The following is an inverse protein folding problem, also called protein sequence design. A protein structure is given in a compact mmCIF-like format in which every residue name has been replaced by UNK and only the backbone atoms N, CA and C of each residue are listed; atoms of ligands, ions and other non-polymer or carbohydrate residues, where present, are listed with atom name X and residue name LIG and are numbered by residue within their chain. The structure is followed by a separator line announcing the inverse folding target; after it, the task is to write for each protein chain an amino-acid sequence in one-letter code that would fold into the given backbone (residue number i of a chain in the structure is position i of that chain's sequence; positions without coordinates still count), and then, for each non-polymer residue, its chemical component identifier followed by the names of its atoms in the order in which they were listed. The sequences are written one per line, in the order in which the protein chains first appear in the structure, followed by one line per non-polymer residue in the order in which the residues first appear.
data_IF_802850708555
#
_entry.id   IF_802850708555
#
_cell.length_a   1.000
_cell.length_b   1.000
_cell.length_c   1.000
_cell.angle_alpha   90.00
_cell.angle_beta   90.00
_cell.angle_gamma   90.00
#
_symmetry.space_group_name_H-M   'P 1'
#
loop_
_entity.id
_entity.type
_entity.pdbx_description
1 polymer ?
#
# COMPACT_ATOMS: atom_id res chain seq x y z
N UNK A 1 -25.47 -18.18 10.46
CA UNK A 1 -24.45 -17.49 9.87
C UNK A 1 -25.04 -16.25 8.86
N UNK A 2 -24.40 -15.29 9.40
CA UNK A 2 -25.11 -14.21 8.95
C UNK A 2 -23.83 -13.95 7.70
N UNK A 3 -24.49 -13.89 6.27
CA UNK A 3 -23.60 -13.68 5.26
C UNK A 3 -22.93 -12.21 5.47
N UNK A 4 -22.08 -12.19 5.92
CA UNK A 4 -21.65 -10.72 6.18
C UNK A 4 -20.47 -10.02 4.24
N UNK A 5 -21.35 -9.26 4.63
CA UNK A 5 -20.85 -8.22 3.34
C UNK A 5 -19.84 -7.70 3.54
N UNK A 6 -18.39 -8.23 2.75
CA UNK A 6 -17.35 -8.11 3.13
C UNK A 6 -16.78 -6.40 2.76
N UNK A 7 -16.15 -5.49 3.56
CA UNK A 7 -15.72 -4.36 3.17
C UNK A 7 -15.43 -3.50 1.95
N UNK A 8 -14.65 -4.35 1.08
CA UNK A 8 -14.40 -4.24 -0.14
C UNK A 8 -15.16 -4.41 -1.49
N UNK A 9 -15.84 -5.47 -0.86
CA UNK A 9 -17.16 -5.17 -2.16
C UNK A 9 -18.10 -4.17 -1.97
N UNK A 10 -18.25 -3.71 -0.53
CA UNK A 10 -18.97 -2.26 -0.36
C UNK A 10 -17.96 -0.97 -1.30
N UNK A 11 -17.32 -1.27 -0.60
CA UNK A 11 -16.30 0.38 -1.43
C UNK A 11 -15.97 -0.01 -3.03
N UNK A 12 -16.19 -1.00 -3.33
CA UNK A 12 -15.74 -1.09 -4.71
C UNK A 12 -17.19 -0.74 -5.25
N UNK A 13 -18.01 -1.17 -4.66
CA UNK A 13 -19.53 -1.25 -5.45
C UNK A 13 -19.66 0.90 -5.25
N UNK A 14 -19.61 0.98 -4.32
CA UNK A 14 -19.54 2.65 -4.45
C UNK A 14 -18.84 3.46 -4.94
N UNK A 15 -17.51 3.08 -5.41
CA UNK A 15 -16.40 3.84 -6.12
C UNK A 15 -17.15 3.24 -7.74
N UNK A 16 -17.91 1.92 -8.45
CA UNK A 16 -18.17 2.17 -9.03
C UNK A 16 -19.06 2.84 -9.46
N UNK A 17 -20.52 3.29 -8.60
CA UNK A 17 -21.36 4.17 -8.64
C UNK A 17 -21.29 5.05 -9.20
N UNK A 18 -19.89 5.70 -8.09
CA UNK A 18 -19.56 6.96 -8.47
C UNK A 18 -19.20 7.20 -9.72
N UNK A 19 -18.63 6.56 -10.40
CA UNK A 19 -17.95 6.42 -12.05
C UNK A 19 -19.40 6.08 -12.79
N UNK A 20 -19.90 5.67 -12.40
CA UNK A 20 -21.25 5.64 -13.39
C UNK A 20 -21.66 7.04 -13.29
N UNK A 21 -22.15 7.97 -12.14
CA UNK A 21 -22.86 9.10 -12.31
C UNK A 21 -21.63 10.24 -13.05
N UNK A 22 -20.55 9.60 -13.26
CA UNK A 22 -19.57 11.04 -13.71
C UNK A 22 -19.82 11.90 -14.30
N UNK A 23 -20.43 11.15 -15.46
CA UNK A 23 -20.89 12.14 -16.80
C UNK A 23 -22.26 12.91 -16.45
N UNK A 24 -22.84 12.60 -15.65
CA UNK A 24 -24.07 13.35 -14.80
C UNK A 24 -23.89 14.39 -14.21
N UNK A 25 -22.15 14.90 -13.24
CA UNK A 25 -21.70 15.69 -12.31
C UNK A 25 -21.25 16.60 -13.44
N UNK A 26 -21.58 18.08 -13.06
CA UNK A 26 -20.52 18.95 -13.87
C UNK A 26 -19.56 19.80 -12.30
N UNK A 27 -18.82 20.72 -12.62
CA UNK A 27 -17.69 21.46 -11.84
C UNK A 27 -17.66 20.70 -11.04
N UNK A 28 -17.53 21.65 -9.43
CA UNK A 28 -16.85 20.88 -8.24
C UNK A 28 -17.71 19.29 -8.16
N UNK A 29 -18.65 19.51 -8.56
CA UNK A 29 -19.32 17.65 -7.85
C UNK A 29 -17.99 16.67 -8.86
N UNK A 30 -18.33 16.81 -10.29
CA UNK A 30 -17.68 15.81 -10.84
C UNK A 30 -16.13 15.46 -10.34
N UNK A 31 -14.84 17.36 -10.13
CA UNK A 31 -13.97 16.66 -9.39
C UNK A 31 -13.95 15.80 -8.69
N UNK A 32 -14.95 16.11 -7.81
CA UNK A 32 -14.65 15.33 -6.08
C UNK A 32 -15.45 13.69 -6.39
N UNK A 33 -16.27 13.77 -7.05
CA UNK A 33 -16.80 12.08 -7.84
C UNK A 33 -15.37 11.23 -7.98
N UNK A 34 -14.78 11.93 -9.20
CA UNK A 34 -13.17 11.46 -9.43
C UNK A 34 -12.29 11.19 -7.81
N UNK A 35 -12.18 11.81 -7.17
CA UNK A 35 -11.12 12.04 -5.88
C UNK A 35 -11.93 10.72 -5.25
N UNK A 36 -13.01 10.89 -4.71
CA UNK A 36 -13.70 9.57 -3.66
C UNK A 36 -13.56 8.35 -4.81
N UNK A 37 -13.96 7.96 -6.43
CA UNK A 37 -13.88 7.08 -6.83
C UNK A 37 -12.29 6.73 -6.14
N UNK A 38 -11.29 7.60 -6.56
CA UNK A 38 -9.92 6.86 -6.60
C UNK A 38 -9.51 6.75 -5.33
N UNK A 39 -10.10 7.47 -4.26
CA UNK A 39 -9.40 7.06 -2.55
C UNK A 39 -10.24 5.91 -2.39
N UNK A 40 -11.69 5.21 -3.02
CA UNK A 40 -12.12 4.21 -2.46
C UNK A 40 -11.49 3.35 -3.06
N UNK A 41 -10.59 3.31 -4.67
CA UNK A 41 -10.10 2.46 -5.37
C UNK A 41 -8.75 1.77 -4.84
N UNK A 42 -8.09 3.00 -4.17
CA UNK A 42 -7.08 2.40 -3.20
C UNK A 42 -7.39 2.06 -1.58
N UNK A 43 -8.36 2.11 -1.17
CA UNK A 43 -9.30 1.62 -0.25
C UNK A 43 -9.01 -0.06 -0.62
N UNK A 44 -10.13 -0.13 -1.73
CA UNK A 44 -10.25 -1.72 -2.48
C UNK A 44 -8.69 -2.51 -2.25
N UNK A 45 -7.72 -1.87 -2.64
CA UNK A 45 -6.20 -2.58 -2.66
C UNK A 45 -5.90 -2.80 -1.33
N UNK A 46 -5.81 -1.77 -0.72
CA UNK A 46 -5.54 -2.08 0.61
C UNK A 46 -5.85 -2.99 1.46
N UNK A 47 -7.39 -3.58 1.28
CA UNK A 47 -8.40 -4.63 1.93
C UNK A 47 -7.96 -5.84 1.07
N UNK A 48 -7.55 -5.71 -0.06
CA UNK A 48 -7.23 -7.17 -0.79
C UNK A 48 -5.96 -7.37 -0.44
N UNK A 49 -4.87 -6.55 -0.61
CA UNK A 49 -3.49 -6.95 -1.29
C UNK A 49 -2.23 -7.01 0.78
N UNK A 50 -3.07 -6.24 1.70
CA UNK A 50 -2.47 -5.62 2.75
C UNK A 50 -1.23 -5.36 3.13
N UNK A 51 -0.81 -4.25 2.38
CA UNK A 51 0.85 -4.65 2.31
C UNK A 51 1.34 -4.44 3.64
N UNK A 52 1.07 -3.81 4.23
CA UNK A 52 1.75 -3.63 5.76
C UNK A 52 2.02 -5.04 5.86
N UNK A 53 1.32 -6.07 5.54
CA UNK A 53 2.10 -7.82 5.96
C UNK A 53 3.05 -8.01 5.25
N UNK A 54 3.11 -7.90 3.71
CA UNK A 54 4.18 -8.18 3.20
C UNK A 54 5.71 -7.14 3.88
N UNK A 55 5.28 -5.47 4.16
CA UNK A 55 6.06 -4.73 4.72
C UNK A 55 7.03 -5.77 5.59
N UNK A 56 5.98 -6.36 6.64
CA UNK A 56 6.61 -6.62 8.00
C UNK A 56 7.39 -8.29 7.85
N UNK A 57 6.85 -8.66 6.31
CA UNK A 57 7.66 -10.40 6.31
C UNK A 57 9.05 -9.79 5.61
N UNK A 58 8.86 -8.25 5.08
CA UNK A 58 10.45 -8.05 4.42
C UNK A 58 11.17 -7.88 5.80
N UNK A 59 10.84 -6.59 6.59
CA UNK A 59 11.37 -6.11 7.53
C UNK A 59 11.69 -7.45 8.80
N UNK A 60 10.81 -8.18 9.26
CA UNK A 60 11.50 -9.23 9.74
C UNK A 60 12.37 -10.10 9.36
N UNK A 61 12.08 -10.63 7.84
CA UNK A 61 13.17 -11.26 7.49
C UNK A 61 14.98 -10.79 7.30
N UNK A 62 14.88 -9.53 7.09
CA UNK A 62 16.41 -8.78 7.09
C UNK A 62 16.37 -8.62 8.55
N UNK A 63 15.75 -8.29 9.67
CA UNK A 63 16.36 -8.26 10.94
C UNK A 63 16.56 -9.48 12.04
N UNK A 64 15.80 -10.63 11.02
CA UNK A 64 16.40 -11.88 11.78
C UNK A 64 15.36 -12.10 12.64
N UNK A 65 14.21 -11.55 13.14
CA UNK A 65 13.30 -11.61 14.05
C UNK A 65 11.41 -10.77 13.75
N UNK A 66 10.85 -11.54 14.70
CA UNK A 66 9.53 -11.13 14.00
C UNK A 66 9.16 -10.20 15.23
N UNK A 67 8.25 -9.19 14.90
CA UNK A 67 7.64 -8.03 15.69
C UNK A 67 6.39 -7.23 14.82
N UNK A 68 5.74 -6.29 15.39
CA UNK A 68 4.71 -5.62 15.05
C UNK A 68 5.44 -4.80 14.25
N UNK A 69 4.94 -3.73 13.43
CA UNK A 69 5.73 -3.32 11.79
C UNK A 69 6.25 -2.09 12.63
N UNK A 70 5.61 -1.82 13.26
CA UNK A 70 6.33 -0.07 13.86
C UNK A 70 7.08 -0.43 14.93
N UNK A 71 7.52 -1.48 15.44
CA UNK A 71 8.81 -2.04 16.29
C UNK A 71 9.79 -2.26 15.47
N UNK A 72 9.58 -3.34 14.29
CA UNK A 72 10.29 -2.83 13.11
C UNK A 72 11.00 -1.76 12.30
N UNK A 73 9.92 -0.94 11.91
CA UNK A 73 10.74 0.48 11.38
C UNK A 73 11.27 0.93 12.30
N UNK A 74 10.63 1.20 14.14
CA UNK A 74 11.77 1.31 14.95
C UNK A 74 13.09 1.38 14.62
N UNK A 75 13.40 0.29 14.82
CA UNK A 75 14.98 -0.64 15.40
C UNK A 75 15.41 0.07 14.12
N UNK A 76 14.79 -0.47 12.81
CA UNK A 76 15.51 -0.42 11.62
C UNK A 76 15.76 1.13 11.33
N UNK A 77 15.22 1.98 11.61
CA UNK A 77 15.88 3.77 11.66
C UNK A 77 16.48 3.69 12.41
N UNK A 78 16.85 3.30 13.81
CA UNK A 78 17.51 3.72 14.69
C UNK A 78 18.97 2.82 14.38
N UNK A 79 18.72 1.47 14.02
CA UNK A 79 20.32 1.05 13.16
C UNK A 79 20.73 2.01 11.92
N UNK A 80 20.13 2.19 11.65
CA UNK A 80 20.73 3.72 10.12
C UNK A 80 20.81 4.58 11.13
N UNK A 81 20.40 5.21 11.82
CA UNK A 81 20.83 6.60 12.30
C UNK A 81 22.19 6.51 13.38
N UNK A 82 22.41 4.81 13.62
CA UNK A 82 23.35 5.06 14.35
C UNK A 82 25.09 4.26 13.26
N UNK A 83 24.46 3.95 12.26
CA UNK A 83 25.40 4.08 11.11
C UNK A 83 26.06 2.70 10.97
N UNK A 84 24.80 1.65 11.99
CA UNK A 84 25.14 0.28 11.72
C UNK A 84 24.42 -0.53 10.76
N UNK A 85 23.64 0.12 10.24
CA UNK A 85 23.36 -0.14 9.09
C UNK A 85 23.66 0.61 7.83
N UNK A 86 24.32 0.26 6.77
CA UNK A 86 24.20 0.87 5.48
C UNK A 86 23.91 0.82 4.20
N UNK A 87 23.58 1.39 2.71
CA UNK A 87 23.07 1.27 1.80
C UNK A 87 24.30 -0.65 1.35
N UNK A 88 25.54 -0.15 1.61
CA UNK A 88 25.79 -1.59 1.51
C UNK A 88 25.75 -2.93 2.62
N UNK A 89 25.19 -2.93 2.89
CA UNK A 89 24.66 -3.86 4.43
C UNK A 89 23.73 -4.92 3.26
N UNK A 90 24.07 -6.48 3.60
CA UNK A 90 23.43 -7.30 2.31
C UNK A 90 21.75 -7.37 2.57
N UNK A 91 20.99 -7.28 1.51
CA UNK A 91 19.48 -7.69 2.01
C UNK A 91 18.87 -6.16 2.45
N UNK A 92 19.25 -5.03 2.79
CA UNK A 92 19.02 -4.27 3.40
C UNK A 92 18.01 -3.75 2.15
N UNK A 93 18.92 -3.37 1.16
CA UNK A 93 18.19 -2.57 0.11
C UNK A 93 16.98 -3.45 -0.37
N UNK A 94 16.79 -4.97 -0.33
CA UNK A 94 16.21 -5.82 -0.90
C UNK A 94 15.05 -5.53 0.04
N UNK A 95 15.01 -5.38 1.06
CA UNK A 95 14.28 -5.78 2.46
C UNK A 95 12.94 -4.46 1.99
N UNK A 96 13.58 -3.11 2.00
CA UNK A 96 13.12 -1.75 1.72
C UNK A 96 12.24 -1.72 0.32
N UNK A 97 13.30 -2.65 -0.79
CA UNK A 97 12.96 -2.22 -1.99
C UNK A 97 11.15 -2.67 -2.25
N UNK A 98 10.90 -4.44 -1.58
CA UNK A 98 10.01 -5.26 -1.81
C UNK A 98 8.60 -4.09 -0.40
N UNK A 99 8.92 -3.65 0.20
CA UNK A 99 8.11 -3.11 1.40
C UNK A 99 7.86 -1.68 0.53
N UNK A 100 8.44 -1.14 -0.11
CA UNK A 100 8.13 0.16 -1.21
C UNK A 100 7.38 -0.14 -2.31
N UNK A 101 7.95 -1.56 -3.08
CA UNK A 101 6.68 -2.15 -4.15
C UNK A 101 5.49 -2.59 -3.42
N UNK A 102 5.12 -3.12 -2.39
CA UNK A 102 4.23 -3.23 -1.81
C UNK A 102 3.31 -2.37 -1.22
N UNK A 103 3.48 -1.01 -1.16
CA UNK A 103 2.57 0.05 -1.08
C UNK A 103 2.10 0.31 -2.39
N UNK A 104 3.41 0.37 -2.91
CA UNK A 104 3.09 1.32 -4.10
C UNK A 104 2.14 0.40 -4.83
N UNK A 105 2.10 -0.59 -5.21
CA UNK A 105 0.65 -1.20 -6.06
C UNK A 105 -0.54 -1.23 -5.57
N UNK A 106 -0.29 -0.96 -4.31
CA UNK A 106 -1.77 -0.47 -3.63
C UNK A 106 -2.21 1.22 -3.83
N UNK A 107 -1.10 2.47 -3.51
CA UNK A 107 -1.23 3.49 -3.63
C UNK A 107 -1.47 4.30 -5.27
N UNK A 108 -0.86 4.01 -6.48
CA UNK A 108 -0.69 4.00 -7.46
C UNK A 108 -0.28 3.00 -8.88
N UNK A 109 -0.84 1.37 -8.70
CA UNK A 109 -0.23 0.56 -9.65
C UNK A 109 0.49 1.12 -11.02
N UNK A 110 -0.47 2.29 -11.44
CA UNK A 110 0.04 2.75 -12.73
C UNK A 110 1.15 3.24 -12.78
N UNK A 111 1.70 3.56 -11.26
CA UNK A 111 3.25 3.81 -11.08
C UNK A 111 4.54 3.37 -11.96
N UNK A 112 5.08 4.42 -13.06
CA UNK A 112 5.99 3.99 -14.30
C UNK A 112 7.22 3.42 -13.88
N UNK A 113 8.20 3.75 -12.94
CA UNK A 113 8.78 3.68 -11.81
C UNK A 113 8.91 1.64 -10.97
N UNK A 114 7.46 1.60 -10.86
CA UNK A 114 6.88 0.39 -10.57
C UNK A 114 7.42 -0.94 -11.30
N UNK A 115 7.32 -1.08 -12.26
CA UNK A 115 7.47 -2.19 -13.56
C UNK A 115 9.00 -2.50 -13.56
N UNK A 116 9.88 -1.00 -13.15
CA UNK A 116 11.37 -1.30 -13.32
C UNK A 116 11.81 -1.88 -11.89
N UNK A 117 11.13 -1.85 -10.84
CA UNK A 117 11.38 -1.90 -9.26
C UNK A 117 11.03 -3.32 -9.04
N UNK A 118 10.02 -3.91 -9.91
CA UNK A 118 9.63 -5.08 -9.86
C UNK A 118 10.00 -6.45 -10.44
N UNK A 119 11.04 -5.75 -11.58
CA UNK A 119 11.45 -6.69 -12.34
C UNK A 119 12.89 -7.07 -12.43
#
# INVERSE_FOLDING_TARGET
MAEQIEAGVLVTAVADFLKSIEGELSGRSAFHAKVAANALAIVARELADAPQAAERAALAGFLGHDAGIDALRAELCGRLRAGQLTPETPGLLEALTTAVIAKVRVDNPRYSTLARLAG
#
